data_IF_106201116268
#
_entry.id   IF_106201116268
#
_cell.length_a   1.000
_cell.length_b   1.000
_cell.length_c   1.000
_cell.angle_alpha   90.00
_cell.angle_beta   90.00
_cell.angle_gamma   90.00
#
_symmetry.space_group_name_H-M   'P 1'
#
loop_
_entity.id
_entity.type
_entity.pdbx_description
1 polymer ?
#
# COMPACT_ATOMS: atom_id res chain seq x y z
N UNK A 1 -13.59 -36.43 -48.05
CA UNK A 1 -12.87 -36.48 -46.49
C UNK A 1 -12.06 -35.72 -45.95
N UNK A 2 -10.94 -35.83 -46.64
CA UNK A 2 -9.63 -35.08 -45.77
C UNK A 2 -9.78 -33.28 -46.13
N UNK A 3 -10.60 -32.50 -47.02
CA UNK A 3 -10.78 -31.08 -46.62
C UNK A 3 -11.51 -30.69 -45.50
N UNK A 4 -12.32 -31.43 -45.29
CA UNK A 4 -13.91 -31.24 -44.50
C UNK A 4 -12.89 -31.26 -43.17
N UNK A 5 -12.26 -32.24 -43.17
CA UNK A 5 -11.53 -31.93 -41.82
C UNK A 5 -10.42 -31.29 -41.84
N UNK A 6 -9.75 -30.37 -42.47
CA UNK A 6 -9.04 -29.20 -42.31
C UNK A 6 -9.59 -27.95 -42.20
N UNK A 7 -11.05 -27.70 -42.84
CA UNK A 7 -11.33 -26.72 -42.63
C UNK A 7 -12.09 -26.29 -41.36
N UNK A 8 -12.50 -27.63 -40.52
CA UNK A 8 -12.86 -28.04 -39.41
C UNK A 8 -11.70 -27.40 -38.33
N UNK A 9 -10.44 -27.79 -38.45
CA UNK A 9 -9.92 -27.52 -37.83
C UNK A 9 -8.92 -26.07 -37.62
N UNK A 10 -8.89 -25.59 -38.47
CA UNK A 10 -8.95 -24.36 -38.88
C UNK A 10 -10.01 -23.56 -38.38
N UNK A 11 -11.00 -23.47 -38.28
CA UNK A 11 -12.30 -23.07 -37.46
C UNK A 11 -11.91 -23.25 -36.11
N UNK A 12 -11.74 -23.92 -35.27
CA UNK A 12 -11.49 -24.35 -34.33
C UNK A 12 -10.76 -24.03 -33.78
N UNK A 13 -9.14 -23.92 -34.26
CA UNK A 13 -8.22 -22.67 -33.88
C UNK A 13 -7.90 -21.44 -34.12
N UNK A 14 -9.52 -20.82 -35.30
CA UNK A 14 -9.53 -19.56 -35.14
C UNK A 14 -10.89 -19.41 -34.06
N UNK A 15 -11.62 -20.15 -33.36
CA UNK A 15 -12.43 -20.00 -32.03
C UNK A 15 -11.40 -19.64 -30.98
N UNK A 16 -10.45 -21.19 -30.77
CA UNK A 16 -9.61 -20.74 -29.75
C UNK A 16 -8.99 -19.81 -29.62
N UNK A 17 -8.45 -18.98 -30.92
CA UNK A 17 -8.00 -17.55 -30.56
C UNK A 17 -8.87 -16.61 -30.53
N UNK A 18 -9.78 -16.61 -30.66
CA UNK A 18 -11.22 -15.55 -30.48
C UNK A 18 -11.58 -15.70 -28.77
N UNK A 19 -11.25 -16.72 -28.26
CA UNK A 19 -11.49 -16.70 -26.94
C UNK A 19 -10.86 -16.00 -26.16
N UNK A 20 -9.19 -15.96 -26.30
CA UNK A 20 -8.69 -15.00 -25.56
C UNK A 20 -8.47 -13.83 -25.95
N UNK A 21 -9.18 -13.37 -26.99
CA UNK A 21 -8.94 -11.84 -26.96
C UNK A 21 -10.26 -11.42 -26.17
N UNK A 22 -11.23 -11.77 -26.47
CA UNK A 22 -12.25 -11.23 -25.71
C UNK A 22 -12.29 -11.26 -24.26
N UNK A 23 -11.43 -12.48 -23.20
CA UNK A 23 -11.62 -12.52 -22.04
C UNK A 23 -10.74 -11.22 -21.25
N UNK A 24 -10.05 -10.46 -22.47
CA UNK A 24 -9.20 -9.39 -21.42
C UNK A 24 -9.59 -8.36 -21.59
N UNK A 25 -10.62 -7.78 -21.17
CA UNK A 25 -11.13 -6.64 -20.56
C UNK A 25 -11.50 -6.99 -19.39
N UNK A 26 -10.14 -6.40 -18.55
CA UNK A 26 -9.86 -5.90 -17.10
C UNK A 26 -10.39 -4.59 -17.16
N UNK A 27 -11.99 -4.79 -17.07
CA UNK A 27 -12.40 -3.17 -16.04
C UNK A 27 -11.80 -2.70 -15.19
N UNK A 28 -10.72 -1.96 -15.43
CA UNK A 28 -9.75 -1.07 -14.22
C UNK A 28 -10.91 -0.21 -13.44
N UNK A 29 -11.58 -0.95 -12.42
CA UNK A 29 -11.94 0.02 -11.27
C UNK A 29 -11.34 0.35 -10.88
N UNK A 30 -11.35 1.95 -10.93
CA UNK A 30 -10.34 3.21 -10.35
C UNK A 30 -11.57 3.11 -8.67
N UNK A 31 -10.72 2.38 -8.07
CA UNK A 31 -10.85 2.59 -7.29
C UNK A 31 -10.70 4.20 -6.27
N UNK A 32 -11.48 5.17 -5.93
CA UNK A 32 -10.94 6.21 -5.61
C UNK A 32 -10.47 6.18 -4.33
N UNK A 33 -9.00 6.67 -4.07
CA UNK A 33 -8.29 6.27 -3.42
C UNK A 33 -8.08 7.86 -2.43
N UNK A 34 -9.13 7.89 -1.43
CA UNK A 34 -8.89 8.93 -0.73
C UNK A 34 -8.18 9.06 -0.12
N UNK A 35 -7.43 10.09 -0.71
CA UNK A 35 -5.65 11.01 -0.44
C UNK A 35 -6.58 12.00 1.14
N UNK A 36 -6.30 11.31 2.45
CA UNK A 36 -6.82 11.94 3.64
C UNK A 36 -5.63 13.02 3.52
N UNK A 37 -5.12 14.01 3.33
CA UNK A 37 -4.38 15.23 3.34
C UNK A 37 -4.20 14.49 4.96
N UNK A 38 -3.05 14.10 5.40
CA UNK A 38 -2.27 13.80 6.34
C UNK A 38 -1.56 14.89 7.27
N UNK A 39 -1.12 15.77 6.08
CA UNK A 39 -0.49 16.64 6.53
C UNK A 39 -1.28 17.97 7.05
N UNK A 40 -2.84 17.92 7.01
CA UNK A 40 -3.39 19.15 7.40
C UNK A 40 -3.58 18.56 9.60
N UNK A 41 -3.53 17.22 9.55
CA UNK A 41 -3.87 16.46 10.76
C UNK A 41 -2.54 16.78 11.76
N UNK A 42 -1.55 16.18 10.66
CA UNK A 42 0.03 15.95 11.45
C UNK A 42 0.26 17.40 12.26
N UNK A 43 -0.31 18.51 11.32
CA UNK A 43 -0.20 20.12 12.16
C UNK A 43 -0.86 20.71 12.78
N UNK A 44 -1.62 19.91 13.23
CA UNK A 44 -3.19 20.40 14.37
C UNK A 44 -2.52 19.61 15.79
N UNK A 45 -1.47 18.28 15.45
CA UNK A 45 -1.22 17.08 16.48
C UNK A 45 0.01 18.19 17.36
N UNK A 46 1.31 18.79 16.06
CA UNK A 46 2.36 19.23 16.52
C UNK A 46 2.18 20.42 18.13
N UNK A 47 0.82 20.92 18.20
CA UNK A 47 0.34 22.06 18.96
C UNK A 47 0.14 21.46 20.55
N UNK A 48 0.25 19.99 20.50
CA UNK A 48 -0.12 19.95 21.98
C UNK A 48 1.02 19.44 23.31
N UNK A 49 0.51 21.09 23.96
CA UNK A 49 1.09 21.66 24.70
C UNK A 49 0.97 20.32 26.19
N UNK A 50 1.76 19.29 26.48
CA UNK A 50 1.32 18.33 27.72
C UNK A 50 0.36 18.35 28.33
N UNK A 51 -0.25 20.11 28.46
CA UNK A 51 -0.92 20.47 29.80
C UNK A 51 -1.93 19.07 30.43
N UNK A 52 -2.66 18.18 29.65
CA UNK A 52 -3.48 17.07 30.43
C UNK A 52 -3.12 16.00 29.93
N UNK A 53 -1.99 15.27 29.99
CA UNK A 53 -2.46 13.74 29.83
C UNK A 53 -2.79 13.36 31.34
N UNK A 54 -4.01 12.08 30.83
CA UNK A 54 -4.65 11.25 32.10
C UNK A 54 -4.39 10.22 31.53
N UNK A 55 -4.00 9.08 32.61
CA UNK A 55 -3.63 7.74 32.46
C UNK A 55 -4.74 7.05 33.65
N UNK A 56 -5.19 6.49 33.13
CA UNK A 56 -6.34 5.76 34.01
C UNK A 56 -7.20 6.56 34.82
N UNK A 57 -7.96 7.40 34.42
CA UNK A 57 -8.60 8.24 34.68
C UNK A 57 -7.91 9.91 35.94
N UNK A 58 -6.73 9.31 35.83
CA UNK A 58 -5.81 9.91 36.84
C UNK A 58 -4.56 11.02 36.43
N UNK A 59 -4.46 12.12 36.92
CA UNK A 59 -3.23 13.20 36.18
C UNK A 59 -2.70 12.88 35.94
N UNK A 60 -1.69 12.48 35.13
CA UNK A 60 0.17 11.82 35.05
C UNK A 60 1.14 12.90 35.69
N UNK A 61 1.63 12.48 37.23
CA UNK A 61 2.46 14.02 38.28
C UNK A 61 3.48 14.57 37.10
N UNK A 62 3.11 15.59 36.58
CA UNK A 62 3.91 16.15 35.42
C UNK A 62 4.17 17.35 36.26
N UNK A 63 5.85 17.78 36.38
CA UNK A 63 6.50 19.08 37.10
C UNK A 63 7.95 18.37 37.83
N UNK A 64 8.49 17.02 37.80
CA UNK A 64 9.41 16.87 37.78
C UNK A 64 10.43 16.80 36.33
N UNK A 65 11.47 17.20 35.65
CA UNK A 65 12.34 17.31 34.35
C UNK A 65 12.39 15.56 34.20
N UNK A 66 12.52 15.08 35.10
CA UNK A 66 12.98 13.17 35.38
C UNK A 66 11.83 12.53 34.72
N UNK A 67 10.90 13.06 35.59
CA UNK A 67 9.47 11.96 34.59
C UNK A 67 8.91 12.83 33.43
N UNK A 68 9.37 14.32 32.92
CA UNK A 68 8.96 14.71 31.77
C UNK A 68 9.24 13.41 30.84
N UNK A 69 11.34 13.73 30.90
CA UNK A 69 12.05 13.22 30.28
C UNK A 69 11.71 11.32 29.57
N UNK A 70 11.48 11.21 31.01
CA UNK A 70 11.16 9.63 30.55
C UNK A 70 9.88 9.25 29.83
N UNK A 71 8.78 10.37 29.85
CA UNK A 71 7.58 9.95 29.73
C UNK A 71 7.81 10.51 27.94
N UNK A 72 8.13 11.71 28.03
CA UNK A 72 9.01 11.78 26.34
C UNK A 72 9.90 10.89 25.42
N UNK A 73 10.29 9.95 26.70
CA UNK A 73 11.12 9.28 25.47
C UNK A 73 10.15 8.17 25.28
N UNK A 74 9.57 7.40 26.28
CA UNK A 74 8.07 6.50 26.13
C UNK A 74 7.49 6.21 24.80
N UNK A 75 6.69 8.06 24.87
CA UNK A 75 6.17 7.86 24.10
C UNK A 75 6.57 8.46 22.45
N UNK A 76 8.35 8.54 22.41
CA UNK A 76 8.98 8.46 21.60
C UNK A 76 9.00 7.14 21.04
N UNK A 77 9.50 6.21 22.05
CA UNK A 77 9.69 4.87 21.57
C UNK A 77 8.25 4.21 21.26
N UNK A 78 7.28 4.19 21.30
CA UNK A 78 5.87 4.06 21.36
C UNK A 78 5.37 4.72 20.11
N UNK A 79 5.97 5.48 19.37
CA UNK A 79 5.24 6.76 18.24
C UNK A 79 4.64 5.23 17.27
N UNK A 80 3.49 5.64 16.97
CA UNK A 80 3.13 5.29 15.56
C UNK A 80 4.03 5.04 13.86
N UNK A 81 4.26 6.42 14.31
CA UNK A 81 5.27 6.26 13.18
C UNK A 81 6.89 5.57 12.62
N UNK A 82 6.84 4.79 14.29
CA UNK A 82 8.20 3.86 14.41
C UNK A 82 7.63 2.27 13.72
N UNK A 83 6.54 2.28 13.93
CA UNK A 83 5.33 1.08 13.12
C UNK A 83 5.74 0.79 11.53
N UNK A 84 6.15 -0.93 11.63
CA UNK A 84 6.74 -0.85 9.97
C UNK A 84 5.36 -1.26 9.00
N UNK A 85 4.30 -1.14 9.58
CA UNK A 85 2.89 -0.76 8.54
C UNK A 85 3.14 1.04 8.44
N UNK A 86 3.21 1.45 8.89
CA UNK A 86 3.14 3.03 8.80
C UNK A 86 4.46 3.35 7.83
N UNK A 87 5.93 3.07 7.89
CA UNK A 87 6.51 2.54 6.88
C UNK A 87 6.29 1.95 5.48
N UNK A 88 5.52 0.74 5.55
CA UNK A 88 4.87 0.01 4.70
C UNK A 88 3.72 1.17 3.74
N UNK A 89 2.76 1.41 4.23
CA UNK A 89 2.44 2.60 3.75
C UNK A 89 2.92 3.73 2.89
N UNK A 90 3.56 4.26 3.54
CA UNK A 90 4.60 5.45 2.65
C UNK A 90 5.31 5.12 1.75
N UNK A 91 5.70 3.95 1.46
CA UNK A 91 6.22 3.32 0.52
C UNK A 91 5.61 3.32 -0.71
N UNK A 92 4.09 2.12 -0.24
CA UNK A 92 3.43 2.01 -1.26
C UNK A 92 2.89 3.27 -2.09
N UNK A 93 3.07 4.57 -1.44
CA UNK A 93 2.06 6.10 -2.13
C UNK A 93 2.87 6.50 -2.64
N UNK A 94 4.55 6.03 -2.48
CA UNK A 94 5.62 6.50 -3.55
C UNK A 94 5.79 5.38 -4.94
N UNK A 95 5.44 3.75 -4.45
CA UNK A 95 6.03 2.98 -5.54
C UNK A 95 4.65 2.82 -6.28
N UNK A 96 3.33 2.29 -6.31
CA UNK A 96 2.34 2.28 -6.63
C UNK A 96 2.31 3.17 -7.84
N UNK A 97 2.00 4.32 -8.15
CA UNK A 97 1.93 5.68 -9.18
C UNK A 97 3.03 4.78 -10.20
N UNK A 98 4.27 4.29 -9.85
CA UNK A 98 5.24 3.46 -10.79
C UNK A 98 4.77 2.01 -11.10
N UNK A 99 4.21 1.35 -10.48
CA UNK A 99 4.10 0.03 -10.59
C UNK A 99 2.96 -0.18 -11.28
N UNK A 100 1.73 0.59 -11.35
CA UNK A 100 0.05 0.03 -11.53
C UNK A 100 0.30 0.29 -13.16
N UNK A 101 0.95 1.94 -13.88
CA UNK A 101 0.77 1.72 -15.04
C UNK A 101 1.88 0.56 -16.00
N UNK A 102 2.80 0.17 -15.19
CA UNK A 102 3.54 -1.10 -15.42
C UNK A 102 2.90 -2.48 -15.48
N UNK A 103 2.36 -3.23 -14.57
CA UNK A 103 0.78 -4.19 -14.69
C UNK A 103 -0.18 -3.68 -16.03
N UNK A 104 -0.72 -2.66 -15.85
CA UNK A 104 -1.71 -2.57 -17.17
C UNK A 104 -1.16 -2.75 -18.25
N UNK A 105 0.52 -2.25 -18.38
CA UNK A 105 0.77 -2.51 -19.91
C UNK A 105 1.55 -3.88 -19.96
N UNK A 106 1.62 -4.63 -19.48
CA UNK A 106 1.76 -5.92 -19.40
C UNK A 106 0.36 -6.77 -19.18
N UNK A 107 -0.80 -6.48 -18.73
CA UNK A 107 -1.83 -7.35 -18.69
C UNK A 107 -2.03 -7.72 -17.25
N UNK A 108 -0.66 -7.49 -16.31
CA UNK A 108 -0.84 -8.31 -15.33
C UNK A 108 -2.31 -7.63 -13.94
N UNK A 109 -2.63 -8.73 -13.37
CA UNK A 109 -3.79 -7.70 -12.33
C UNK A 109 -2.87 -6.39 -11.44
N UNK A 110 -3.48 -5.79 -11.00
CA UNK A 110 -3.22 -4.65 -10.37
C UNK A 110 -2.95 -5.13 -8.32
N UNK A 111 -3.66 -6.42 -8.34
CA UNK A 111 -3.34 -7.09 -6.52
C UNK A 111 -1.96 -7.54 -7.05
N UNK A 112 -1.08 -7.56 -7.72
CA UNK A 112 0.17 -7.73 -7.67
C UNK A 112 1.43 -6.78 -7.26
N UNK A 113 1.00 -5.66 -7.07
CA UNK A 113 1.36 -4.43 -6.67
C UNK A 113 1.55 -4.69 -4.71
N UNK A 114 0.82 -5.25 -4.59
CA UNK A 114 1.19 -6.20 -2.89
C UNK A 114 1.99 -7.00 -2.54
N UNK A 115 2.43 -7.89 -3.30
CA UNK A 115 3.76 -9.13 -3.44
C UNK A 115 4.71 -8.61 -3.48
N UNK A 116 5.23 -7.45 -3.94
CA UNK A 116 6.75 -6.58 -3.81
C UNK A 116 6.66 -6.41 -2.01
N UNK A 117 5.57 -5.38 -2.08
CA UNK A 117 5.38 -4.76 -0.56
C UNK A 117 5.57 -5.56 0.27
N UNK A 118 4.84 -6.71 0.70
CA UNK A 118 4.92 -7.07 1.73
C UNK A 118 6.56 -8.32 2.42
N UNK A 119 6.29 -8.93 0.91
CA UNK A 119 7.90 -9.76 0.91
C UNK A 119 8.96 -8.91 1.09
N UNK A 120 9.58 -7.82 0.68
CA UNK A 120 10.49 -6.85 0.59
C UNK A 120 10.36 -5.28 1.13
N UNK A 121 8.84 -5.03 1.70
CA UNK A 121 9.21 -3.79 2.38
C UNK A 121 9.26 -2.92 1.14
N UNK A 122 9.38 -3.32 -0.61
CA UNK A 122 10.03 -2.14 -1.37
C UNK A 122 11.01 -1.54 -0.77
N UNK A 123 12.06 -2.35 -0.17
CA UNK A 123 13.59 -1.87 0.10
C UNK A 123 14.61 -2.32 -0.86
N UNK A 124 15.17 -1.54 -1.58
CA UNK A 124 16.58 -1.92 -2.52
C UNK A 124 17.21 -3.04 -1.99
N UNK A 125 17.95 -3.35 -2.72
CA UNK A 125 18.72 -4.13 -2.10
C UNK A 125 19.53 -4.34 -0.97
N UNK A 126 20.21 -4.34 0.22
CA UNK A 126 20.90 -4.07 0.61
C UNK A 126 21.78 -5.08 1.03
N UNK A 127 22.49 -5.32 0.09
CA UNK A 127 23.66 -6.21 0.54
C UNK A 127 25.40 -5.60 0.34
N UNK A 128 25.37 -5.77 1.38
CA UNK A 128 26.35 -4.86 2.71
C UNK A 128 27.21 -5.74 3.26
#
# INVERSE_FOLDING_TARGET
MRKKIMIACSLVLVLCVLTKIIGYSNSSINYPVVKVKLDTLKKDLKKENFIALSFANELVPTGSKHIDSKMETALKSNSFKKLQTYQLHQRAEVWFPIIEPILKKYGIPDDFKYIPLIESGMKRGQYS
#
